data_IF_818533715494
#
_entry.id   IF_818533715494
#
_cell.length_a   1.000
_cell.length_b   1.000
_cell.length_c   1.000
_cell.angle_alpha   90.00
_cell.angle_beta   90.00
_cell.angle_gamma   90.00
#
_symmetry.space_group_name_H-M   'P 1'
#
loop_
_entity.id
_entity.type
_entity.pdbx_description
1 polymer ?
#
# COMPACT_ATOMS: atom_id res chain seq x y z
N UNK A 1 -18.38 10.38 -2.27
CA UNK A 1 -17.23 10.18 -3.43
C UNK A 1 -17.98 9.82 -4.61
N UNK A 2 -18.24 8.87 -4.98
CA UNK A 2 -19.04 7.84 -5.89
C UNK A 2 -19.61 8.56 -6.80
N UNK A 3 -20.78 9.21 -6.13
CA UNK A 3 -21.68 10.94 -7.10
C UNK A 3 -20.93 11.59 -7.01
N UNK A 4 -19.68 11.87 -6.74
CA UNK A 4 -19.13 13.22 -7.24
C UNK A 4 -18.65 12.80 -8.88
N UNK A 5 -18.33 11.36 -8.96
CA UNK A 5 -17.67 11.33 -10.19
C UNK A 5 -18.69 10.43 -11.68
N UNK A 6 -19.83 10.76 -10.83
CA UNK A 6 -20.96 10.38 -11.75
C UNK A 6 -20.85 10.78 -13.70
N UNK A 7 -20.59 12.11 -13.38
CA UNK A 7 -20.54 12.90 -14.59
C UNK A 7 -18.88 12.77 -15.21
N UNK A 8 -17.78 12.25 -15.20
CA UNK A 8 -16.70 11.67 -16.06
C UNK A 8 -16.99 10.74 -16.28
N UNK A 9 -16.90 10.91 -17.65
CA UNK A 9 -16.62 9.51 -18.90
C UNK A 9 -15.69 8.54 -18.53
N UNK A 10 -15.55 7.94 -17.27
CA UNK A 10 -14.24 7.40 -17.09
C UNK A 10 -14.89 6.73 -16.20
N UNK A 11 -13.75 5.69 -15.55
CA UNK A 11 -13.92 4.28 -14.82
C UNK A 11 -13.31 4.84 -13.39
N UNK A 12 -14.07 5.15 -12.15
CA UNK A 12 -13.36 5.34 -11.22
C UNK A 12 -13.12 4.18 -9.84
N UNK A 13 -12.10 3.84 -9.28
CA UNK A 13 -12.48 2.83 -8.34
C UNK A 13 -11.60 4.13 -6.77
N UNK A 14 -12.64 3.84 -5.58
CA UNK A 14 -12.02 4.35 -4.67
C UNK A 14 -11.25 3.19 -3.57
N UNK A 15 -10.18 3.63 -3.08
CA UNK A 15 -9.37 2.78 -1.74
C UNK A 15 -10.04 3.41 -0.69
N UNK A 16 -10.87 2.49 0.44
CA UNK A 16 -11.25 3.39 1.79
C UNK A 16 -9.89 2.44 2.71
N UNK A 17 -9.83 3.75 3.68
CA UNK A 17 -9.26 3.46 4.94
C UNK A 17 -9.05 1.99 5.33
N UNK A 18 -7.84 1.13 5.49
CA UNK A 18 -7.60 -0.69 5.96
C UNK A 18 -7.42 -0.70 7.29
N UNK A 19 -6.83 0.70 7.78
CA UNK A 19 -6.76 0.74 9.43
C UNK A 19 -7.72 0.49 10.44
N UNK A 20 -7.93 -0.76 10.23
CA UNK A 20 -9.02 -0.76 11.25
C UNK A 20 -8.37 -2.34 11.96
N UNK A 21 -8.37 -2.61 12.94
CA UNK A 21 -7.96 -4.05 13.36
C UNK A 21 -9.74 -5.05 13.77
N UNK A 22 -10.75 -4.38 13.24
CA UNK A 22 -12.14 -5.29 13.10
C UNK A 22 -12.63 -5.63 11.40
N UNK A 23 -12.56 -6.93 11.40
CA UNK A 23 -12.74 -7.03 9.73
C UNK A 23 -13.99 -6.25 9.74
N UNK A 24 -14.88 -6.19 10.29
CA UNK A 24 -16.87 -5.70 10.08
C UNK A 24 -16.73 -4.29 9.79
N UNK A 25 -15.73 -3.57 10.20
CA UNK A 25 -15.92 -1.72 9.63
C UNK A 25 -15.46 -2.22 8.06
N UNK A 26 -14.20 -2.71 8.20
CA UNK A 26 -13.50 -2.71 6.46
C UNK A 26 -14.67 -3.44 5.78
N UNK A 27 -15.41 -5.12 5.67
CA UNK A 27 -16.25 -5.47 4.89
C UNK A 27 -17.79 -4.45 5.33
N UNK A 28 -17.88 -3.34 5.68
CA UNK A 28 -18.83 -2.21 5.72
C UNK A 28 -18.56 -1.32 4.79
N UNK A 29 -17.11 -0.91 4.56
CA UNK A 29 -16.74 -0.18 3.75
C UNK A 29 -16.69 -1.01 2.37
N UNK A 30 -16.31 -1.82 2.06
CA UNK A 30 -16.30 -2.99 0.10
C UNK A 30 -17.96 -3.01 0.28
N UNK A 31 -18.16 -3.03 0.97
CA UNK A 31 -20.22 -2.75 0.91
C UNK A 31 -20.25 -1.91 0.20
N UNK A 32 -20.31 -1.18 0.97
CA UNK A 32 -20.58 0.07 0.14
C UNK A 32 -19.94 0.86 -0.57
N UNK A 33 -19.25 0.17 -1.39
CA UNK A 33 -18.91 0.12 -3.27
C UNK A 33 -17.14 0.62 -2.96
N UNK A 34 -16.15 0.27 -1.56
CA UNK A 34 -15.17 0.19 -2.21
C UNK A 34 -13.75 -0.80 -2.79
N UNK A 35 -13.29 -0.18 -3.90
CA UNK A 35 -12.72 -1.05 -4.86
C UNK A 35 -11.71 -1.95 -4.23
N UNK A 36 -11.10 -1.54 -2.77
CA UNK A 36 -9.79 -1.66 -2.02
C UNK A 36 -9.54 -1.11 -0.74
N UNK A 37 -8.94 -1.94 0.03
CA UNK A 37 -8.51 -1.34 1.48
C UNK A 37 -6.47 -0.19 1.31
N UNK A 38 -6.76 0.48 1.91
CA UNK A 38 -4.96 1.65 1.99
C UNK A 38 -4.61 1.47 3.47
N UNK A 39 -4.03 0.87 3.25
CA UNK A 39 -3.28 0.83 4.72
C UNK A 39 -2.15 2.15 4.82
N UNK A 40 -2.23 3.53 5.95
CA UNK A 40 -1.42 4.46 5.81
C UNK A 40 -0.81 4.32 7.45
N UNK A 41 0.45 4.90 7.58
CA UNK A 41 1.22 5.34 9.41
C UNK A 41 0.04 6.09 9.71
N UNK A 42 0.06 7.01 9.20
CA UNK A 42 -0.37 8.48 9.67
C UNK A 42 -2.46 7.93 10.74
N UNK A 43 -2.41 6.31 9.97
CA UNK A 43 -4.03 6.36 10.84
C UNK A 43 -3.73 4.56 11.41
N UNK A 44 -1.81 4.44 11.99
CA UNK A 44 -1.78 3.38 12.68
C UNK A 44 -1.82 2.01 12.20
N UNK A 45 -0.82 2.06 11.08
CA UNK A 45 -0.36 0.60 10.84
C UNK A 45 0.22 -0.18 11.57
N UNK A 46 -0.63 -1.52 11.79
CA UNK A 46 0.40 -2.20 12.83
C UNK A 46 0.11 -3.64 12.13
N UNK A 47 0.83 -4.41 12.63
CA UNK A 47 0.71 -6.57 12.06
C UNK A 47 -0.49 -6.78 12.11
N UNK A 48 -1.78 -6.33 13.13
CA UNK A 48 -3.44 -6.61 13.37
C UNK A 48 -4.23 -6.04 12.44
N UNK A 49 -3.86 -4.75 11.99
CA UNK A 49 -4.10 -3.94 10.97
C UNK A 49 -4.27 -4.77 9.79
N UNK A 50 -2.63 -4.77 9.07
CA UNK A 50 -2.59 -5.90 8.51
C UNK A 50 -3.07 -6.86 7.71
N UNK A 51 -3.16 -7.34 8.78
CA UNK A 51 -3.96 -8.75 8.69
C UNK A 51 -5.24 -8.92 8.68
N UNK A 52 -6.01 -7.62 9.33
CA UNK A 52 -7.81 -7.47 9.39
C UNK A 52 -7.71 -7.22 7.99
N UNK A 53 -7.13 -6.42 7.39
CA UNK A 53 -7.17 -5.37 5.86
C UNK A 53 -7.03 -7.20 4.90
N UNK A 54 -6.09 -7.83 4.74
CA UNK A 54 -5.84 -8.78 4.44
C UNK A 54 -6.70 -9.83 4.29
N UNK A 55 -7.50 -10.29 5.44
CA UNK A 55 -8.50 -11.15 5.60
C UNK A 55 -9.71 -10.63 4.93
N UNK A 56 -10.06 -9.43 4.98
CA UNK A 56 -11.60 -8.62 4.17
C UNK A 56 -10.95 -8.84 2.71
N UNK A 57 -10.01 -8.67 1.91
CA UNK A 57 -9.54 -9.24 0.66
C UNK A 57 -9.31 -10.42 -0.09
N UNK A 58 -9.27 -10.92 1.14
CA UNK A 58 -9.24 -12.83 0.87
C UNK A 58 -10.72 -13.05 0.64
N UNK A 59 -11.25 -12.82 1.92
CA UNK A 59 -13.29 -12.92 1.62
C UNK A 59 -14.13 -12.24 0.29
N UNK A 60 -13.44 -10.63 0.15
CA UNK A 60 -14.22 -9.93 -1.00
C UNK A 60 -13.83 -9.90 -2.38
N UNK A 61 -12.68 -10.42 -2.42
CA UNK A 61 -11.72 -10.77 -3.66
C UNK A 61 -11.42 -8.88 -3.88
N UNK A 62 -11.08 -8.27 -3.18
CA UNK A 62 -10.60 -6.67 -3.11
C UNK A 62 -8.96 -6.67 -3.17
N UNK A 63 -8.37 -5.62 -3.45
CA UNK A 63 -7.28 -5.47 -3.09
C UNK A 63 -6.75 -4.76 -1.86
N UNK A 64 -5.46 -4.87 -1.40
CA UNK A 64 -4.82 -4.03 -0.34
C UNK A 64 -3.69 -2.94 -1.08
N UNK A 65 -3.58 -2.08 -0.71
CA UNK A 65 -2.49 -1.20 -0.77
C UNK A 65 -2.08 -1.00 0.48
N UNK A 66 -0.60 -0.31 0.65
CA UNK A 66 -0.06 -0.32 2.12
C UNK A 66 1.47 1.05 1.49
N UNK A 67 1.07 1.65 1.96
CA UNK A 67 2.21 2.80 2.70
C UNK A 67 3.37 2.24 3.08
N UNK A 68 4.71 1.96 2.16
CA UNK A 68 5.47 0.69 3.14
C UNK A 68 6.14 1.51 3.59
N UNK A 69 6.70 3.16 3.64
CA UNK A 69 7.40 3.74 4.82
C UNK A 69 7.04 3.46 5.97
N UNK A 70 5.33 2.91 6.56
CA UNK A 70 4.88 2.99 7.62
C UNK A 70 5.27 1.59 8.52
N UNK A 71 6.17 0.70 7.57
CA UNK A 71 6.43 -0.68 8.44
C UNK A 71 7.35 -0.50 9.56
N UNK A 72 8.49 0.41 9.21
CA UNK A 72 9.55 0.74 10.12
C UNK A 72 9.50 1.91 11.42
N UNK A 73 8.13 2.81 11.43
CA UNK A 73 7.82 3.42 12.61
C UNK A 73 7.34 2.12 13.43
N UNK A 74 6.52 1.55 13.51
CA UNK A 74 5.61 0.03 14.15
C UNK A 74 6.56 -0.95 13.95
N UNK A 75 7.43 -1.33 13.64
CA UNK A 75 8.00 -2.40 13.75
C UNK A 75 9.07 -2.38 12.74
N UNK A 76 10.04 -3.97 12.21
CA UNK A 76 10.80 -3.99 11.32
C UNK A 76 10.12 -4.49 10.13
N UNK A 77 11.01 -4.85 8.82
CA UNK A 77 10.44 -4.66 7.85
C UNK A 77 9.84 -6.19 7.73
N UNK A 78 10.80 -7.45 8.61
CA UNK A 78 10.19 -8.51 8.63
C UNK A 78 9.17 -8.97 9.20
N UNK A 79 8.69 -8.07 10.47
CA UNK A 79 6.79 -8.19 10.81
C UNK A 79 6.00 -7.59 9.75
N UNK A 80 6.44 -6.89 9.13
CA UNK A 80 5.59 -6.87 8.00
C UNK A 80 5.00 -7.87 7.44
N UNK A 81 6.63 -8.58 6.17
CA UNK A 81 6.45 -10.08 5.91
C UNK A 81 5.67 -10.89 6.71
N UNK A 82 5.91 -10.64 7.95
CA UNK A 82 5.63 -11.53 8.28
C UNK A 82 3.60 -11.63 8.71
N UNK A 83 3.30 -10.10 8.59
CA UNK A 83 1.66 -9.88 9.13
C UNK A 83 1.11 -10.65 7.45
N UNK A 84 2.07 -9.79 6.09
CA UNK A 84 1.34 -10.05 5.03
C UNK A 84 1.07 -11.60 4.77
N UNK A 85 2.53 -12.74 5.29
CA UNK A 85 2.22 -14.03 5.11
C UNK A 85 1.71 -14.54 3.92
N UNK A 86 2.70 -14.21 3.01
CA UNK A 86 2.36 -14.45 1.31
C UNK A 86 1.27 -14.39 1.00
N UNK A 87 0.12 -13.44 1.35
CA UNK A 87 -0.71 -13.20 0.92
C UNK A 87 -0.53 -11.90 -0.19
N UNK A 88 -1.29 -11.71 -1.22
CA UNK A 88 -1.22 -10.34 -1.99
C UNK A 88 -1.05 -8.69 -1.77
N UNK A 89 -0.79 -7.98 -1.99
CA UNK A 89 -0.42 -6.52 -1.73
C UNK A 89 -0.05 -5.86 -2.13
N UNK A 90 -0.27 -4.90 -2.73
CA UNK A 90 0.26 -3.52 -3.61
C UNK A 90 1.03 -2.50 -2.44
N UNK A 91 2.44 -2.72 -2.70
CA UNK A 91 3.23 -1.68 -2.05
C UNK A 91 3.91 -0.85 -2.68
N UNK A 92 3.20 0.29 -1.94
CA UNK A 92 3.61 1.73 -2.58
C UNK A 92 5.09 2.31 -2.05
N UNK A 93 5.62 2.95 -3.40
CA UNK A 93 7.12 3.53 -2.58
C UNK A 93 8.19 2.44 -1.93
N UNK A 94 8.23 0.93 -2.81
CA UNK A 94 8.77 0.06 -2.29
C UNK A 94 10.43 0.50 -2.53
N UNK A 95 10.55 1.40 -2.88
CA UNK A 95 12.32 2.01 -3.41
C UNK A 95 12.27 2.96 -1.97
N UNK A 96 11.36 3.18 -1.15
CA UNK A 96 11.28 4.07 -0.15
C UNK A 96 11.83 5.65 -0.26
N UNK A 97 11.12 6.26 -1.51
CA UNK A 97 10.74 7.37 -1.89
C UNK A 97 9.82 8.13 -0.93
N UNK A 98 9.01 7.67 -0.53
CA UNK A 98 8.10 8.02 0.57
C UNK A 98 8.99 9.21 2.13
N UNK A 99 10.08 8.54 2.23
CA UNK A 99 10.73 8.25 3.35
C UNK A 99 11.11 7.53 4.53
N UNK A 100 10.67 6.21 4.15
CA UNK A 100 10.83 5.25 5.06
C UNK A 100 12.58 5.06 5.27
N UNK A 101 12.68 3.84 5.57
CA UNK A 101 13.80 3.44 6.32
C UNK A 101 14.59 2.74 5.14
N UNK A 102 14.92 3.32 3.63
CA UNK A 102 15.34 2.52 2.55
C UNK A 102 16.66 2.18 3.23
N UNK A 103 17.53 1.27 2.67
CA UNK A 103 17.22 0.48 1.75
C UNK A 103 16.33 -1.18 2.22
N UNK A 104 16.15 -1.24 3.41
CA UNK A 104 15.81 -2.40 3.57
C UNK A 104 14.03 -2.49 3.42
N UNK A 105 13.66 -1.86 3.17
CA UNK A 105 11.91 -1.74 3.20
C UNK A 105 12.11 -2.96 1.26
N UNK A 106 13.35 -2.37 0.66
CA UNK A 106 13.12 -3.01 -0.83
C UNK A 106 13.30 -4.74 -0.75
N UNK A 107 13.51 -5.44 1.02
CA UNK A 107 12.88 -6.74 0.89
C UNK A 107 11.78 -7.15 0.29
N UNK A 108 11.08 -6.30 0.65
CA UNK A 108 9.84 -7.01 0.68
C UNK A 108 9.06 -6.77 -0.99
N UNK A 109 10.23 -6.25 -1.88
CA UNK A 109 9.69 -6.62 -3.37
C UNK A 109 10.56 -8.27 -3.98
N UNK A 110 11.05 -8.88 -3.25
CA UNK A 110 11.38 -9.94 -3.44
C UNK A 110 10.79 -10.98 -2.87
N UNK A 111 9.66 -10.58 -2.72
CA UNK A 111 8.58 -11.52 -1.40
C UNK A 111 7.28 -12.02 -2.71
N UNK A 112 6.95 -13.52 -2.43
CA UNK A 112 6.09 -13.57 -3.50
C UNK A 112 4.62 -12.64 -3.08
N UNK A 113 3.59 -12.64 -4.16
CA UNK A 113 2.55 -12.10 -4.14
C UNK A 113 2.73 -10.95 -3.64
N UNK A 114 3.85 -9.95 -4.01
CA UNK A 114 3.70 -8.66 -3.39
C UNK A 114 3.69 -7.78 -4.61
N UNK A 115 3.10 -6.93 -5.55
CA UNK A 115 3.32 -5.49 -6.04
C UNK A 115 3.55 -4.57 -5.86
N UNK A 116 4.86 -4.74 -6.06
CA UNK A 116 5.88 -2.81 -5.81
C UNK A 116 5.73 -1.84 -6.41
N UNK A 117 5.60 -0.89 -5.92
CA UNK A 117 5.34 0.24 -7.30
C UNK A 117 5.69 1.40 -6.25
N UNK A 118 6.90 2.14 -7.93
CA UNK A 118 7.66 3.23 -7.13
C UNK A 118 5.93 4.70 -7.27
N UNK A 119 6.22 5.56 -6.16
CA UNK A 119 5.54 6.63 -6.31
C UNK A 119 6.41 7.95 -7.50
N UNK A 120 7.16 7.52 -8.16
CA UNK A 120 7.67 8.53 -9.12
C UNK A 120 7.07 9.19 -9.53
N UNK A 121 7.08 10.86 -10.16
CA UNK A 121 8.04 11.54 -9.33
C UNK A 121 7.92 12.37 -8.06
N UNK A 122 7.87 11.99 -6.91
CA UNK A 122 7.09 12.59 -5.95
C UNK A 122 8.42 13.86 -5.63
N UNK A 123 9.29 13.42 -6.37
CA UNK A 123 10.72 14.28 -5.66
C UNK A 123 11.66 14.69 -7.42
N UNK A 124 11.10 15.46 -7.70
CA UNK A 124 12.10 16.09 -9.27
C UNK A 124 13.61 15.50 -9.71
N UNK A 125 13.98 15.76 -7.95
CA UNK A 125 15.13 15.53 -7.82
C UNK A 125 15.60 13.47 -8.03
N UNK A 126 15.14 12.92 -7.65
CA UNK A 126 14.96 11.53 -7.22
C UNK A 126 14.67 10.67 -8.83
N UNK A 127 14.00 11.31 -10.19
CA UNK A 127 13.86 10.87 -11.30
C UNK A 127 14.76 11.22 -12.03
N UNK A 128 15.79 12.90 -11.68
CA UNK A 128 16.02 13.11 -12.75
C UNK A 128 18.15 12.74 -12.32
N UNK A 129 17.83 12.05 -10.71
CA UNK A 129 19.45 11.45 -10.66
C UNK A 129 19.95 10.30 -10.86
N UNK A 130 18.33 9.43 -10.86
CA UNK A 130 18.20 8.24 -11.19
C UNK A 130 18.33 7.74 -12.81
N UNK A 131 17.79 8.99 -13.70
CA UNK A 131 18.14 9.01 -15.00
C UNK A 131 19.02 9.48 -15.95
N UNK A 132 20.03 10.36 -14.91
CA UNK A 132 21.55 11.04 -15.40
C UNK A 132 22.30 10.11 -15.06
N UNK A 133 22.51 9.59 -14.07
CA UNK A 133 23.14 8.66 -13.46
C UNK A 133 23.47 7.20 -14.92
N UNK A 134 22.37 7.12 -14.93
CA UNK A 134 22.17 5.61 -15.88
C UNK A 134 22.39 5.99 -17.70
N UNK A 135 22.97 7.46 -17.65
CA UNK A 135 22.59 8.00 -19.51
C UNK A 135 24.55 8.30 -19.19
N UNK A 136 25.27 8.20 -18.24
CA UNK A 136 26.61 8.80 -17.70
C UNK A 136 27.62 7.21 -17.65
N UNK A 137 27.15 6.36 -17.79
CA UNK A 137 27.64 5.18 -17.64
C UNK A 137 27.56 4.16 -18.86
#
# INVERSE_FOLDING_TARGET
MIEAVEEYPLNFGFLCKGNDSREEALLEQVKAGACGLKLHEDWGTTPATINSALNVADKTDTQVAIHTDTLNECGYVDDTISAIAGRAIHTYHTEGAGGGHAPDIMKIAGEPNILPSSTNPTRPYTCLLYTSDAADE
#
